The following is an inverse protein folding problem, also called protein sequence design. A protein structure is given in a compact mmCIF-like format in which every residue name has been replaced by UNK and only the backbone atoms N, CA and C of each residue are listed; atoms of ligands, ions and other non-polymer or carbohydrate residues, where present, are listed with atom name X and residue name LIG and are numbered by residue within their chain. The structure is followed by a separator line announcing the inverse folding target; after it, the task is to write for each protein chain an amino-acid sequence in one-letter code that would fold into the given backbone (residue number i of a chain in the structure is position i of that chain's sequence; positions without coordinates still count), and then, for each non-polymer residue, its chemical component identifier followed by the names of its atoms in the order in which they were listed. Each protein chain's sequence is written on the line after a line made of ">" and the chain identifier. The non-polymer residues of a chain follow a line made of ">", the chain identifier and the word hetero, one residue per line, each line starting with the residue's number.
data_IF_848197708891
#
_entry.id   IF_848197708891
#
_cell.length_a   1.000
_cell.length_b   1.000
_cell.length_c   1.000
_cell.angle_alpha   90.00
_cell.angle_beta   90.00
_cell.angle_gamma   90.00
#
_symmetry.space_group_name_H-M   'P 1'
#
loop_
_entity.id
_entity.type
_entity.pdbx_description
1 polymer ?
#
# COMPACT_ATOMS: atom_id res chain seq x y z
N UNK A 1 -10.47 15.89 -3.57
CA UNK A 1 -10.63 14.10 -4.81
C UNK A 1 -11.39 13.09 -3.89
N UNK A 2 -12.11 12.52 -4.64
CA UNK A 2 -12.74 11.13 -4.11
C UNK A 2 -12.22 10.45 -3.46
N UNK A 3 -12.89 9.59 -3.22
CA UNK A 3 -12.34 8.21 -2.26
C UNK A 3 -11.76 6.95 -3.10
N UNK A 4 -12.29 6.91 -4.63
CA UNK A 4 -11.96 5.97 -5.40
C UNK A 4 -10.88 7.07 -6.12
N UNK A 5 -10.92 7.81 -6.55
CA UNK A 5 -9.43 8.45 -6.85
C UNK A 5 -7.98 8.32 -6.04
N UNK A 6 -8.49 8.50 -4.77
CA UNK A 6 -7.28 7.96 -3.67
C UNK A 6 -7.24 6.68 -3.58
N UNK A 7 -7.91 6.14 -3.31
CA UNK A 7 -7.76 4.92 -3.62
C UNK A 7 -6.80 4.12 -4.92
N UNK A 8 -6.76 4.49 -6.20
CA UNK A 8 -6.42 4.16 -7.18
C UNK A 8 -4.97 5.50 -7.10
N UNK A 9 -4.20 6.26 -6.61
CA UNK A 9 -3.14 7.00 -5.98
C UNK A 9 -2.72 5.56 -5.37
N UNK A 10 -3.24 5.40 -4.39
CA UNK A 10 -2.31 4.34 -3.38
C UNK A 10 -2.09 3.46 -3.80
N UNK A 11 -2.86 2.46 -4.75
CA UNK A 11 -2.62 1.48 -5.68
C UNK A 11 -1.03 1.56 -5.95
N UNK A 12 -1.28 2.40 -7.63
CA UNK A 12 -0.30 3.30 -7.88
C UNK A 12 1.34 3.60 -7.44
N UNK A 13 0.73 4.42 -6.29
CA UNK A 13 1.73 4.82 -5.60
C UNK A 13 2.49 3.20 -4.51
N UNK A 14 2.03 2.13 -3.95
CA UNK A 14 2.65 0.89 -3.97
C UNK A 14 3.04 0.50 -5.13
N UNK A 15 2.47 0.15 -6.13
CA UNK A 15 3.28 -0.47 -7.51
C UNK A 15 4.55 0.09 -7.56
N UNK A 16 4.13 1.94 -7.66
CA UNK A 16 5.98 2.41 -7.70
C UNK A 16 7.38 1.96 -6.84
N UNK A 17 6.73 2.18 -5.80
CA UNK A 17 7.01 1.77 -4.13
C UNK A 17 8.50 -0.02 -4.57
N UNK A 18 7.46 -0.62 -5.14
CA UNK A 18 7.57 -1.95 -5.08
C UNK A 18 8.21 -2.03 -6.14
N UNK A 19 8.28 -1.49 -7.38
CA UNK A 19 9.23 -1.26 -8.42
C UNK A 19 10.72 -0.44 -8.45
N UNK A 20 10.55 0.26 -7.73
CA UNK A 20 11.43 0.65 -7.31
C UNK A 20 12.63 -0.10 -6.53
N UNK A 21 11.87 -0.56 -5.54
CA UNK A 21 12.14 -1.70 -4.53
C UNK A 21 13.50 -2.68 -5.20
N UNK A 22 12.57 -3.26 -6.21
CA UNK A 22 12.59 -4.38 -7.35
C UNK A 22 14.14 -4.15 -7.99
N UNK A 23 14.46 -3.16 -8.54
CA UNK A 23 15.48 -2.42 -9.06
C UNK A 23 16.98 -2.04 -8.54
N UNK A 24 16.60 -2.18 -7.18
CA UNK A 24 17.75 -2.08 -5.98
C UNK A 24 18.95 -2.88 -6.69
N UNK A 25 20.41 -2.31 -6.52
CA UNK A 25 20.97 -3.33 -6.78
C UNK A 25 21.49 -4.30 -5.65
N UNK A 26 21.25 -3.96 -4.23
CA UNK A 26 20.87 -4.99 -3.03
C UNK A 26 20.03 -5.59 -2.84
N UNK A 27 20.62 -7.25 -3.15
CA UNK A 27 20.00 -8.35 -3.33
C UNK A 27 19.56 -8.72 -1.99
N UNK A 28 19.75 -8.00 -0.98
CA UNK A 28 19.10 -8.20 0.47
C UNK A 28 17.63 -7.04 0.55
N UNK A 29 17.75 -6.29 0.09
CA UNK A 29 16.93 -5.28 -0.73
C UNK A 29 16.04 -5.67 -1.35
N UNK A 30 16.52 -6.47 -2.38
CA UNK A 30 15.14 -6.33 -3.63
C UNK A 30 14.60 -8.01 -3.03
N UNK A 31 14.48 -8.93 -2.44
CA UNK A 31 13.92 -9.39 -1.32
C UNK A 31 12.60 -9.15 -0.61
N UNK A 32 12.45 -7.62 -0.26
CA UNK A 32 11.27 -7.06 0.26
C UNK A 32 10.57 -6.68 -0.76
N UNK A 33 10.88 -6.07 -2.09
CA UNK A 33 10.25 -6.04 -2.97
C UNK A 33 8.96 -7.15 -3.58
N UNK A 34 9.80 -8.60 -3.41
CA UNK A 34 8.44 -9.72 -3.51
C UNK A 34 7.67 -9.51 -2.06
N UNK A 35 7.70 -8.99 -0.88
CA UNK A 35 6.86 -9.10 0.06
C UNK A 35 5.95 -8.11 -0.11
N UNK A 36 6.11 -6.92 -0.60
CA UNK A 36 5.48 -5.56 -1.25
C UNK A 36 4.56 -5.65 -2.02
N UNK A 37 5.00 -6.61 -3.10
CA UNK A 37 3.86 -6.93 -3.89
C UNK A 37 2.83 -7.94 -3.54
N UNK A 38 2.58 -8.16 -1.97
CA UNK A 38 1.60 -9.12 -1.37
C UNK A 38 0.69 -7.95 -1.50
N UNK A 39 1.28 -6.35 -1.06
CA UNK A 39 0.23 -5.58 -0.70
C UNK A 39 -0.11 -4.47 -1.84
N UNK A 40 0.62 -4.71 -2.83
CA UNK A 40 0.21 -4.18 -4.13
C UNK A 40 -1.33 -5.54 -4.51
N UNK A 41 -0.44 -6.57 -4.73
CA UNK A 41 -1.84 -7.27 -5.08
C UNK A 41 -3.19 -7.21 -4.19
N UNK A 42 -3.44 -7.07 -3.14
CA UNK A 42 -4.55 -6.65 -2.01
C UNK A 42 -4.92 -5.67 -2.29
N UNK A 43 -3.90 -4.62 -2.84
CA UNK A 43 -5.00 -3.38 -3.43
C UNK A 43 -5.60 -3.33 -4.54
N UNK A 44 -4.89 -4.33 -5.59
CA UNK A 44 -5.27 -4.01 -7.00
C UNK A 44 -6.57 -4.69 -6.68
N UNK A 45 -6.67 -5.88 -5.83
CA UNK A 45 -8.10 -6.44 -6.09
C UNK A 45 -9.59 -5.50 -6.19
N UNK A 46 -9.84 -3.88 -5.65
CA UNK A 46 -10.66 -3.05 -5.95
C UNK A 46 -10.12 -2.04 -6.79
N UNK A 47 -9.28 -1.95 -7.35
CA UNK A 47 -8.58 -0.80 -8.14
C UNK A 47 -9.38 -0.31 -9.42
N UNK A 48 -9.79 -1.13 -10.05
CA UNK A 48 -11.05 -0.82 -11.11
C UNK A 48 -12.15 -0.85 -10.44
N UNK A 49 -12.81 -1.66 -9.78
CA UNK A 49 -13.98 -1.47 -9.65
C UNK A 49 -14.16 -0.10 -8.11
N UNK A 50 -13.74 0.19 -7.95
CA UNK A 50 -13.86 1.25 -6.55
C UNK A 50 -14.78 2.30 -6.93
N UNK A 51 -14.76 2.51 -8.08
CA UNK A 51 -15.77 4.00 -8.37
C UNK A 51 -16.75 3.05 -8.47
N UNK A 52 -17.23 1.74 -8.99
CA UNK A 52 -18.66 1.68 -8.78
C UNK A 52 -19.90 1.29 -7.22
N UNK A 53 -18.58 0.91 -6.09
CA UNK A 53 -18.89 0.89 -5.65
C UNK A 53 -19.85 1.76 -4.57
N UNK A 54 -21.16 1.61 -4.17
CA UNK A 54 -22.10 2.56 -3.59
C UNK A 54 -21.39 3.50 -2.50
N UNK A 55 -22.23 4.67 -2.08
CA UNK A 55 -20.76 5.42 -0.89
C UNK A 55 -21.35 4.49 0.27
N UNK A 56 -22.56 4.09 0.53
CA UNK A 56 -22.95 3.39 1.96
C UNK A 56 -22.13 2.05 2.42
N UNK A 57 -21.52 2.12 1.21
CA UNK A 57 -20.59 0.47 1.06
C UNK A 57 -19.27 0.40 1.09
N UNK A 58 -18.66 1.86 0.93
CA UNK A 58 -16.91 1.74 1.08
C UNK A 58 -16.37 2.11 2.34
N UNK A 59 -17.41 1.93 3.30
CA UNK A 59 -16.55 1.44 4.51
C UNK A 59 -16.17 -0.06 4.45
N UNK A 60 -17.62 -0.33 4.14
CA UNK A 60 -17.65 -2.05 4.24
C UNK A 60 -16.55 -2.62 3.38
N UNK A 61 -16.10 -2.33 2.27
CA UNK A 61 -15.84 -2.96 1.21
C UNK A 61 -14.08 -2.64 1.48
N UNK A 62 -13.90 -1.36 1.21
CA UNK A 62 -12.31 -0.91 2.03
C UNK A 62 -11.71 -1.51 2.66
N UNK A 63 -12.15 -0.90 3.93
CA UNK A 63 -11.81 -1.33 4.91
C UNK A 63 -10.96 -2.68 5.48
N UNK A 64 -11.44 -3.80 5.10
CA UNK A 64 -10.48 -4.62 5.26
C UNK A 64 -9.52 -5.04 4.12
N UNK A 65 -9.92 -4.77 3.02
CA UNK A 65 -8.66 -4.42 1.90
C UNK A 65 -7.71 -3.60 2.66
N UNK A 66 -7.35 -2.01 2.92
CA UNK A 66 -7.20 -1.43 3.41
C UNK A 66 -6.21 -1.66 4.94
N UNK A 67 -7.05 -2.54 5.67
CA UNK A 67 -6.19 -3.11 6.63
C UNK A 67 -5.51 -4.23 6.52
N UNK A 68 -5.97 -4.61 5.58
CA UNK A 68 -4.92 -6.05 5.22
C UNK A 68 -3.17 -5.50 4.48
N UNK A 69 -3.64 -4.32 3.67
CA UNK A 69 -2.79 -4.19 3.10
C UNK A 69 -1.57 -3.27 4.09
N UNK A 70 -2.17 -2.31 5.10
CA UNK A 70 -1.31 -1.84 5.89
C UNK A 70 -0.14 -2.46 6.49
N UNK A 71 -1.54 -3.77 7.31
CA UNK A 71 -0.75 -4.78 7.57
C UNK A 71 0.77 -5.60 7.04
N UNK A 72 0.32 -6.14 5.57
CA UNK A 72 1.62 -6.38 4.62
C UNK A 72 2.84 -5.26 4.55
N UNK A 73 2.54 -3.97 4.50
CA UNK A 73 3.60 -3.03 4.40
C UNK A 73 4.24 -3.07 5.85
N UNK A 74 3.53 -2.84 6.44
CA UNK A 74 3.82 -2.52 8.14
C UNK A 74 5.40 -3.45 8.53
N UNK A 75 4.74 -5.02 7.89
CA UNK A 75 5.86 -5.92 8.45
C UNK A 75 7.25 -5.83 7.46
N UNK A 76 6.85 -5.28 6.30
CA UNK A 76 8.10 -4.92 4.88
C UNK A 76 9.19 -3.76 5.73
N UNK A 77 8.15 -2.86 6.33
CA UNK A 77 8.31 -1.34 6.90
C UNK A 77 9.91 -2.00 8.04
N UNK A 78 9.27 -2.46 9.22
CA UNK A 78 9.92 -2.66 10.50
C UNK A 78 11.28 -3.63 10.28
N UNK A 79 11.54 -4.68 9.07
CA UNK A 79 12.63 -5.20 8.62
C UNK A 79 13.40 -4.55 7.87
N UNK A 80 13.02 -3.45 7.53
CA UNK A 80 14.23 -2.37 7.22
C UNK A 80 14.27 -0.93 7.59
N UNK A 81 13.52 -0.78 8.90
CA UNK A 81 14.27 0.15 9.32
C UNK A 81 15.60 0.03 9.86
N UNK A 82 16.04 -1.09 10.06
CA UNK A 82 17.68 -1.14 10.92
C UNK A 82 18.47 -1.57 9.42
N UNK A 83 18.10 -1.79 8.63
CA UNK A 83 18.97 -1.63 6.76
C UNK A 83 18.60 -0.69 6.24
N UNK A 84 17.49 0.00 6.29
CA UNK A 84 17.77 0.87 5.48
C UNK A 84 16.60 1.73 5.48
N UNK A 85 17.10 2.94 6.40
CA UNK A 85 15.63 3.39 6.86
C UNK A 85 15.12 4.30 6.22
N UNK A 86 15.71 5.04 4.96
CA UNK A 86 14.89 5.82 3.85
C UNK A 86 13.66 5.16 3.20
N UNK A 87 13.93 3.38 2.66
CA UNK A 87 12.90 2.72 2.61
C UNK A 87 12.00 2.64 3.89
N UNK A 88 12.03 2.04 4.48
CA UNK A 88 11.47 2.02 5.98
C UNK A 88 10.54 3.59 6.34
N UNK A 89 10.92 4.77 6.02
CA UNK A 89 10.32 6.23 5.86
C UNK A 89 9.43 6.07 5.11
N UNK A 90 9.49 5.67 3.84
CA UNK A 90 8.69 5.26 2.63
C UNK A 90 7.29 5.00 2.79
N UNK A 91 7.43 4.03 3.22
CA UNK A 91 6.87 2.64 3.96
C UNK A 91 5.93 3.32 4.90
N UNK A 92 6.81 4.04 5.60
CA UNK A 92 5.62 4.59 6.67
C UNK A 92 4.63 5.67 6.08
N UNK A 93 5.04 6.67 5.27
CA UNK A 93 3.96 7.50 4.23
C UNK A 93 3.00 6.85 3.86
N UNK A 94 3.28 5.61 3.04
CA UNK A 94 2.18 4.78 2.52
C UNK A 94 1.03 4.57 3.99
N UNK A 95 1.48 4.13 4.55
CA UNK A 95 0.72 3.26 5.89
C UNK A 95 -0.16 4.45 5.99
N UNK A 96 0.15 5.77 6.44
CA UNK A 96 -0.02 7.04 6.82
C UNK A 96 -0.99 7.62 5.62
N UNK A 97 -0.74 7.50 4.42
CA UNK A 97 -2.17 7.99 3.94
C UNK A 97 -3.34 6.40 3.49
N UNK A 98 -2.90 5.44 3.99
CA UNK A 98 -3.83 4.22 4.58
C UNK A 98 -4.70 5.15 5.66
N UNK A 99 -4.10 5.38 6.44
CA UNK A 99 -4.67 5.23 7.93
C UNK A 99 -5.78 6.40 7.70
N UNK A 100 -5.01 7.83 6.89
CA UNK A 100 -5.85 8.89 6.29
C UNK A 100 -7.08 8.80 5.75
N UNK A 101 -7.13 7.46 4.76
CA UNK A 101 -8.09 6.86 3.67
C UNK A 101 -8.92 6.26 4.62
N UNK A 102 -8.64 5.35 5.24
CA UNK A 102 -9.53 4.41 6.81
C UNK A 102 -10.25 5.59 7.30
N UNK A 103 -9.83 6.63 8.06
CA UNK A 103 -10.61 7.79 8.54
C UNK A 103 -11.28 8.72 7.78
N UNK A 104 -11.17 8.67 6.18
CA UNK A 104 -12.52 9.12 5.47
C UNK A 104 -13.34 8.57 4.82
N UNK A 105 -13.29 7.49 5.10
CA UNK A 105 -15.04 6.40 4.50
C UNK A 105 -16.15 6.26 5.61
#
# INVERSE_FOLDING_TARGET
>A
MSISARYRELVAETENLQRRLSREQDEGLVRFANRLSRAVVTLAELREGVGEIPQMHLERELTPVLLRAHNQIDRVRVELEEQAADWAGRLWNLQQTIYRLLNDL
#
